data_IF_041193715660
#
_entry.id   IF_041193715660
#
_cell.length_a   1.000
_cell.length_b   1.000
_cell.length_c   1.000
_cell.angle_alpha   90.00
_cell.angle_beta   90.00
_cell.angle_gamma   90.00
#
_symmetry.space_group_name_H-M   'P 1'
#
loop_
_entity.id
_entity.type
_entity.pdbx_description
1 polymer ?
#
# COMPACT_ATOMS: atom_id res chain seq x y z
N UNK A 1 -6.61 -3.83 -19.60
CA UNK A 1 -5.36 -5.06 -18.85
C UNK A 1 -6.71 -5.48 -17.64
N UNK A 2 -6.27 -6.88 -18.30
CA UNK A 2 -7.12 -7.51 -17.46
C UNK A 2 -6.69 -8.63 -15.98
N UNK A 3 -6.24 -7.80 -14.93
CA UNK A 3 -5.74 -8.03 -14.05
C UNK A 3 -6.72 -7.66 -12.50
N UNK A 4 -7.45 -8.76 -12.27
CA UNK A 4 -8.52 -8.67 -11.30
C UNK A 4 -8.45 -8.12 -10.05
N UNK A 5 -7.21 -7.47 -9.38
CA UNK A 5 -6.66 -7.02 -8.13
C UNK A 5 -5.13 -6.19 -8.53
N UNK A 6 -5.10 -5.44 -7.46
CA UNK A 6 -3.94 -5.06 -7.25
C UNK A 6 -2.58 -6.10 -6.74
N UNK A 7 -2.97 -6.90 -6.10
CA UNK A 7 -2.50 -8.13 -6.00
C UNK A 7 -2.01 -9.17 -6.91
N UNK A 8 -2.11 -9.33 -7.97
CA UNK A 8 -1.99 -9.53 -9.43
C UNK A 8 -1.33 -8.97 -10.44
N UNK A 9 -1.63 -7.82 -10.26
CA UNK A 9 -1.00 -6.86 -10.97
C UNK A 9 0.22 -6.45 -10.77
N UNK A 10 0.80 -6.37 -8.96
CA UNK A 10 2.13 -6.21 -8.43
C UNK A 10 3.01 -7.44 -8.74
N UNK A 11 2.31 -8.77 -8.78
CA UNK A 11 3.13 -10.19 -8.90
C UNK A 11 3.54 -10.07 -10.41
N UNK A 12 2.33 -9.78 -11.28
CA UNK A 12 2.93 -9.75 -12.78
C UNK A 12 3.70 -8.82 -12.90
N UNK A 13 3.83 -7.45 -12.53
CA UNK A 13 5.27 -6.11 -12.25
C UNK A 13 6.19 -7.48 -12.05
N UNK A 14 6.34 -7.44 -10.33
CA UNK A 14 7.63 -8.56 -10.28
C UNK A 14 8.06 -9.37 -11.25
N UNK A 15 7.11 -10.35 -11.87
CA UNK A 15 7.62 -11.30 -13.22
C UNK A 15 8.18 -10.93 -14.50
N UNK A 16 7.57 -9.62 -14.82
CA UNK A 16 7.95 -8.99 -15.90
C UNK A 16 9.08 -8.36 -15.82
N UNK A 17 9.20 -7.38 -15.23
CA UNK A 17 10.42 -6.27 -14.96
C UNK A 17 11.65 -8.03 -14.29
N UNK A 18 11.62 -9.08 -14.11
CA UNK A 18 12.55 -9.62 -14.27
C UNK A 18 12.43 -10.60 -15.63
N UNK A 19 11.82 -10.54 -16.66
CA UNK A 19 11.74 -11.71 -17.30
C UNK A 19 12.94 -11.56 -18.72
N UNK A 20 14.11 -10.40 -18.54
CA UNK A 20 15.17 -10.69 -19.25
C UNK A 20 16.11 -11.44 -19.25
N UNK A 21 16.35 -12.06 -20.32
CA UNK A 21 17.25 -13.28 -19.83
C UNK A 21 18.72 -13.21 -19.18
N UNK A 22 19.16 -12.00 -18.99
CA UNK A 22 20.45 -11.34 -18.20
C UNK A 22 19.97 -10.90 -17.01
N UNK A 23 18.51 -10.85 -16.89
CA UNK A 23 18.41 -10.17 -14.92
C UNK A 23 19.19 -10.73 -14.59
N UNK A 24 20.23 -9.77 -13.13
CA UNK A 24 20.84 -10.71 -12.14
C UNK A 24 19.91 -11.04 -11.45
N UNK A 25 19.81 -12.87 -10.70
CA UNK A 25 18.93 -13.11 -9.68
C UNK A 25 19.08 -12.30 -8.17
N UNK A 26 20.38 -12.15 -8.12
CA UNK A 26 20.43 -11.10 -7.11
C UNK A 26 19.67 -9.92 -7.23
N UNK A 27 19.32 -9.46 -7.74
CA UNK A 27 19.17 -7.90 -7.32
C UNK A 27 17.02 -8.53 -7.12
N UNK A 28 16.52 -9.84 -7.70
CA UNK A 28 15.23 -9.91 -7.20
C UNK A 28 14.48 -9.14 -6.56
N UNK A 29 15.77 -9.28 -5.34
CA UNK A 29 15.16 -8.78 -3.77
C UNK A 29 15.02 -7.53 -3.79
N UNK A 30 15.14 -6.32 -4.69
CA UNK A 30 14.86 -5.31 -4.40
C UNK A 30 13.84 -4.75 -4.65
N UNK A 31 13.23 -5.44 -5.72
CA UNK A 31 11.74 -5.30 -6.23
C UNK A 31 10.75 -5.88 -5.65
N UNK A 32 9.77 -5.42 -4.71
CA UNK A 32 8.87 -6.26 -2.99
C UNK A 32 7.94 -7.28 -4.19
N UNK A 33 7.49 -8.10 -4.00
CA UNK A 33 6.04 -8.96 -4.24
C UNK A 33 5.07 -9.50 -3.34
N UNK A 34 4.04 -9.34 -3.73
CA UNK A 34 3.04 -10.14 -2.74
C UNK A 34 3.28 -11.83 -2.40
N UNK A 35 3.93 -12.46 -3.50
CA UNK A 35 3.98 -13.82 -3.64
C UNK A 35 4.96 -14.01 -2.29
N UNK A 36 6.12 -13.16 -1.74
CA UNK A 36 6.85 -13.52 -0.58
C UNK A 36 6.44 -12.60 0.57
N UNK A 37 5.10 -12.29 0.48
CA UNK A 37 4.12 -11.97 1.50
C UNK A 37 4.83 -10.48 2.35
N UNK A 38 5.07 -9.37 0.68
CA UNK A 38 5.98 -8.09 1.58
C UNK A 38 4.57 -7.72 1.38
N UNK A 39 4.66 -6.35 2.84
CA UNK A 39 3.25 -5.51 2.26
C UNK A 39 3.15 -4.74 1.04
N UNK A 40 4.81 -4.77 0.32
CA UNK A 40 5.38 -3.90 -0.55
C UNK A 40 4.67 -2.24 -0.49
N UNK A 41 5.10 -2.06 0.56
CA UNK A 41 5.12 -0.83 0.53
C UNK A 41 5.45 0.59 -0.13
N UNK A 42 7.01 0.57 -0.59
CA UNK A 42 7.21 0.88 -1.51
C UNK A 42 7.08 1.42 -2.75
N UNK A 43 6.24 0.04 -3.34
CA UNK A 43 5.18 -0.09 -4.33
C UNK A 43 4.12 0.69 -4.33
N UNK A 44 3.17 0.33 -3.17
CA UNK A 44 2.23 1.12 -2.69
C UNK A 44 2.02 2.97 -2.71
N UNK A 45 3.41 3.27 -1.88
CA UNK A 45 3.50 4.76 -1.58
C UNK A 45 3.55 5.30 -3.18
N UNK A 46 3.93 4.42 -3.83
CA UNK A 46 4.37 4.84 -5.73
C UNK A 46 3.54 5.11 -6.37
N UNK A 47 2.33 4.37 -6.24
CA UNK A 47 1.36 4.08 -6.73
C UNK A 47 0.06 4.92 -6.19
N UNK A 48 0.13 5.18 -4.82
CA UNK A 48 -0.81 6.39 -3.90
C UNK A 48 0.19 7.76 -4.88
N UNK A 49 1.09 7.78 -4.92
CA UNK A 49 1.61 9.17 -5.22
C UNK A 49 1.04 9.19 -6.37
N UNK A 50 1.06 8.31 -7.56
CA UNK A 50 1.33 8.60 -9.18
C UNK A 50 -0.35 8.48 -9.08
N UNK A 51 -1.29 7.90 -8.72
CA UNK A 51 -2.67 7.40 -9.00
C UNK A 51 -3.59 8.71 -8.78
N UNK A 52 -3.61 8.84 -6.96
CA UNK A 52 -4.03 9.75 -5.97
C UNK A 52 -3.68 11.49 -6.79
N UNK A 53 -5.10 12.47 -6.81
CA UNK A 53 -4.81 13.59 -7.03
C UNK A 53 -5.34 14.18 -5.65
N UNK A 54 -4.08 14.87 -4.55
CA UNK A 54 -4.76 15.42 -4.04
C UNK A 54 -4.79 17.28 -4.21
N UNK A 55 -5.24 18.20 -3.07
CA UNK A 55 -5.45 19.94 -3.52
C UNK A 55 -4.28 20.54 -2.93
N UNK A 56 -3.20 19.23 -2.07
CA UNK A 56 -1.74 19.84 -0.85
C UNK A 56 -0.69 19.76 -1.69
N UNK A 57 -0.65 18.89 -2.97
CA UNK A 57 0.94 18.85 -3.73
C UNK A 57 1.46 17.32 -3.43
N UNK A 58 0.73 16.71 -2.76
CA UNK A 58 1.68 15.28 -2.20
C UNK A 58 1.45 14.08 -2.92
N UNK A 59 0.59 13.92 -3.45
CA UNK A 59 -0.45 12.62 -4.23
C UNK A 59 0.03 14.17 -6.02
N UNK A 60 0.46 13.21 -6.92
CA UNK A 60 0.64 13.91 -8.10
C UNK A 60 -0.31 13.63 -9.05
N UNK A 61 -0.93 12.43 -9.02
CA UNK A 61 -2.26 12.72 -10.15
C UNK A 61 -2.03 12.04 -11.51
N UNK A 62 -0.63 11.85 -11.49
CA UNK A 62 -0.11 11.40 -13.22
C UNK A 62 -1.02 10.47 -14.22
N UNK A 63 -1.08 9.59 -13.30
CA UNK A 63 -2.03 8.11 -14.13
C UNK A 63 -3.16 8.23 -13.84
N UNK A 64 -3.79 8.11 -14.85
CA UNK A 64 -5.72 8.26 -14.70
C UNK A 64 -6.18 6.89 -15.47
N UNK A 65 -5.34 6.35 -15.43
CA UNK A 65 -5.87 4.93 -15.76
C UNK A 65 -6.44 3.77 -14.51
N UNK A 66 -6.00 4.08 -13.39
CA UNK A 66 -5.49 3.46 -11.75
C UNK A 66 -6.82 4.07 -11.40
N UNK A 67 -7.73 3.49 -10.53
CA UNK A 67 -8.32 4.09 -9.95
C UNK A 67 -8.09 4.32 -8.63
N UNK A 68 -8.18 5.24 -7.76
CA UNK A 68 -7.92 4.97 -5.74
C UNK A 68 -8.20 3.71 -5.07
N UNK A 69 -9.74 3.65 -5.89
CA UNK A 69 -10.62 2.66 -5.36
C UNK A 69 -9.70 1.32 -4.87
N UNK A 70 -8.80 0.97 -6.40
CA UNK A 70 -7.97 -0.14 -6.21
C UNK A 70 -6.37 -0.14 -5.70
N UNK A 71 -6.29 1.17 -5.41
CA UNK A 71 -5.12 1.26 -4.56
C UNK A 71 -5.03 0.05 -2.78
N UNK A 72 -3.72 -0.36 -2.43
CA UNK A 72 -3.55 -0.72 -1.67
C UNK A 72 -2.98 0.04 -0.37
N UNK A 73 -3.21 0.51 0.64
CA UNK A 73 -2.89 1.56 1.96
C UNK A 73 -0.90 0.91 2.22
N UNK A 74 -0.28 1.73 2.04
CA UNK A 74 1.17 1.86 2.20
C UNK A 74 1.42 1.47 3.58
N UNK A 75 1.46 0.11 3.95
CA UNK A 75 2.15 -0.25 5.42
C UNK A 75 3.83 -0.01 6.00
N UNK A 76 3.88 0.83 6.75
CA UNK A 76 4.69 0.88 7.24
C UNK A 76 4.88 1.15 8.93
N UNK A 77 5.66 1.16 9.44
CA UNK A 77 5.80 0.83 11.08
C UNK A 77 5.06 2.15 11.82
N UNK A 78 5.34 2.86 11.70
CA UNK A 78 4.01 3.80 11.92
C UNK A 78 2.91 3.25 11.44
N UNK A 79 2.44 3.53 10.77
CA UNK A 79 1.12 2.85 10.05
C UNK A 79 0.62 1.97 10.40
N UNK A 80 0.82 0.53 10.59
CA UNK A 80 0.98 -0.48 11.21
C UNK A 80 0.39 -0.60 12.94
N UNK A 81 1.67 0.52 13.30
CA UNK A 81 1.30 0.78 14.98
C UNK A 81 -0.12 1.58 15.22
N UNK A 82 -0.15 2.40 14.66
CA UNK A 82 -1.66 3.52 14.91
C UNK A 82 -2.65 2.46 14.32
N UNK A 83 -3.11 1.55 13.20
CA UNK A 83 -3.94 0.95 12.85
C UNK A 83 -4.06 -0.01 13.77
N UNK A 84 -3.22 -0.61 14.07
CA UNK A 84 -3.67 -1.73 14.98
C UNK A 84 -4.59 -1.25 16.32
N UNK A 85 -3.70 0.09 16.96
CA UNK A 85 -4.18 0.73 18.38
C UNK A 85 -5.62 0.90 17.88
N UNK A 86 -6.09 1.66 16.48
CA UNK A 86 -7.19 1.88 16.40
C UNK A 86 -8.16 0.56 16.01
N UNK A 87 -7.78 -0.71 16.47
CA UNK A 87 -8.69 -1.98 15.92
C UNK A 87 -8.92 -2.17 14.47
N UNK A 88 -8.03 -1.43 13.33
CA UNK A 88 -8.35 -1.43 12.08
C UNK A 88 -7.39 -2.65 11.48
N UNK A 89 -6.15 -3.22 12.46
CA UNK A 89 -5.81 -4.11 12.32
C UNK A 89 -5.73 -5.43 13.23
N UNK A 90 -6.30 -6.65 13.43
CA UNK A 90 -5.85 -7.56 14.38
C UNK A 90 -4.99 -8.27 13.97
N UNK A 91 -4.31 -8.82 12.70
CA UNK A 91 -3.82 -9.91 12.51
C UNK A 91 -2.10 -9.60 12.94
N UNK A 92 -1.06 -10.75 13.75
CA UNK A 92 -0.51 -10.22 14.37
C UNK A 92 1.08 -10.15 12.97
N UNK A 93 1.15 -10.80 12.08
CA UNK A 93 2.31 -10.22 11.60
C UNK A 93 1.48 -8.78 10.19
N UNK A 94 3.12 -8.34 9.85
CA UNK A 94 2.45 -7.25 9.20
C UNK A 94 3.31 -8.13 7.74
N UNK A 95 2.87 -8.36 7.08
CA UNK A 95 2.40 -9.01 5.80
C UNK A 95 1.72 -8.38 4.67
N UNK A 96 1.65 -8.78 3.41
CA UNK A 96 0.59 -8.73 2.35
C UNK A 96 -0.70 -8.25 3.09
N UNK A 97 -1.27 -9.66 4.25
CA UNK A 97 -2.68 -9.67 4.22
C UNK A 97 -3.13 -8.53 5.32
N UNK A 98 -2.36 -8.02 6.14
CA UNK A 98 -2.57 -7.05 6.87
C UNK A 98 -2.53 -5.67 5.86
N UNK A 99 -1.61 -5.50 4.86
CA UNK A 99 -1.74 -4.42 3.48
C UNK A 99 -3.44 -4.10 3.17
N UNK A 100 -3.51 -5.75 2.48
CA UNK A 100 -5.22 -6.28 2.22
C UNK A 100 -6.37 -5.68 3.71
N UNK A 101 -6.13 -6.01 4.91
CA UNK A 101 -6.52 -6.00 6.44
C UNK A 101 -6.95 -4.59 6.14
N UNK A 102 -5.53 -3.70 6.20
CA UNK A 102 -6.03 -2.12 7.25
C UNK A 102 -6.84 -1.40 5.36
N UNK A 103 -6.42 -1.80 4.34
CA UNK A 103 -7.46 -1.26 3.07
C UNK A 103 -8.63 -1.63 3.16
N UNK A 104 -8.89 -2.86 3.45
CA UNK A 104 -10.73 -3.05 3.79
C UNK A 104 -11.78 -2.61 4.51
N UNK A 105 -10.79 -2.19 5.82
CA UNK A 105 -11.43 -1.17 6.93
C UNK A 105 -11.22 0.06 6.40
N UNK A 106 -10.23 0.29 5.88
CA UNK A 106 -10.30 1.60 5.36
C UNK A 106 -11.40 2.18 4.38
N UNK A 107 -11.58 1.45 3.66
CA UNK A 107 -12.45 1.29 2.26
C UNK A 107 -14.15 1.55 2.92
N UNK A 108 -14.27 0.84 4.10
CA UNK A 108 -15.82 0.70 4.97
C UNK A 108 -15.67 2.47 5.34
N UNK A 109 -14.77 3.27 5.54
CA UNK A 109 -15.08 4.75 5.39
C UNK A 109 -14.83 5.64 4.26
N UNK A 110 -14.03 5.00 3.67
CA UNK A 110 -14.31 5.60 2.23
C UNK A 110 -13.86 4.78 1.21
N UNK A 111 -14.91 4.31 0.02
CA UNK A 111 -14.81 3.06 -0.76
C UNK A 111 -14.11 3.62 -2.19
N UNK A 112 -14.13 4.83 -2.57
CA UNK A 112 -13.47 5.53 -3.87
C UNK A 112 -12.25 5.46 -3.86
N UNK A 113 -11.83 5.97 -2.65
CA UNK A 113 -10.36 6.63 -1.71
C UNK A 113 -10.11 6.16 -0.89
N UNK A 114 -10.07 4.83 -0.29
CA UNK A 114 -9.32 3.97 1.21
C UNK A 114 -8.16 4.43 1.51
N UNK A 115 -7.36 4.74 0.33
CA UNK A 115 -5.40 5.11 0.56
C UNK A 115 -5.49 6.92 1.32
N UNK A 116 -6.32 7.73 1.24
CA UNK A 116 -5.79 8.92 1.67
C UNK A 116 -5.93 8.57 3.02
N UNK A 117 -6.08 7.71 3.81
CA UNK A 117 -6.17 7.86 5.68
C UNK A 117 -4.68 7.27 5.51
N UNK A 118 -3.43 7.01 4.71
CA UNK A 118 -2.25 6.65 4.82
C UNK A 118 -1.17 8.28 6.10
N UNK A 119 -1.84 9.39 5.13
CA UNK A 119 -1.48 10.50 5.77
C UNK A 119 -1.89 10.25 7.05
N UNK A 120 -2.74 10.40 7.75
CA UNK A 120 -3.55 10.53 9.01
C UNK A 120 -3.04 9.73 9.84
N UNK A 121 -2.54 8.32 9.24
CA UNK A 121 -2.22 7.27 10.32
C UNK A 121 -0.98 7.23 10.93
N UNK A 122 0.05 8.14 9.56
CA UNK A 122 1.27 8.21 9.83
C UNK A 122 1.27 9.65 10.75
N UNK A 123 0.45 10.53 10.38
CA UNK A 123 0.33 11.60 11.49
C UNK A 123 0.20 11.50 12.72
N UNK A 124 -0.72 10.74 13.06
CA UNK A 124 -1.19 10.40 14.81
C UNK A 124 -0.57 9.81 15.40
N UNK A 125 0.51 8.99 14.77
CA UNK A 125 1.50 8.31 15.15
C UNK A 125 2.59 8.91 15.60
N UNK A 126 3.14 10.19 15.05
CA UNK A 126 3.56 11.03 15.48
C UNK A 126 3.95 11.53 16.82
N UNK A 127 2.26 12.57 16.78
CA UNK A 127 1.57 13.41 17.73
C UNK A 127 1.72 13.30 18.83
N UNK A 128 1.92 11.86 19.24
CA UNK A 128 1.60 11.28 20.19
C UNK A 128 0.23 10.74 21.03
N UNK A 129 -1.05 11.08 20.49
CA UNK A 129 -2.00 10.90 20.73
C UNK A 129 -2.76 9.77 21.10
N UNK A 130 -2.33 8.75 20.20
CA UNK A 130 -2.44 7.25 20.45
C UNK A 130 -1.78 6.37 21.70
N UNK A 131 -0.81 7.33 22.68
CA UNK A 131 -0.14 6.64 23.77
C UNK A 131 -0.94 6.95 24.88
N UNK A 132 -2.13 7.41 24.81
CA UNK A 132 -3.33 8.04 25.79
C UNK A 132 -4.24 7.44 25.45
N UNK A 133 -4.60 6.71 24.25
CA UNK A 133 -6.03 5.87 24.15
C UNK A 133 -5.53 4.23 24.69
#
# INVERSE_FOLDING_TARGET
>A
TGFTDMEGALIHFGQYFFNAPDAPGRTRKHVASPERNSTCKRLNMFLRWMVRCDGKGVDFGLWKRIQPAVLICPVDLHVDRTARRLGLVTRRQTDWRTAVELTENLRLLDACDPVKYDFALFGLSIEKEIYDL
#
